data_IF_384529114943
#
_entry.id   IF_384529114943
#
_cell.length_a   1.000
_cell.length_b   1.000
_cell.length_c   1.000
_cell.angle_alpha   90.00
_cell.angle_beta   90.00
_cell.angle_gamma   90.00
#
_symmetry.space_group_name_H-M   'P 1'
#
loop_
_entity.id
_entity.type
_entity.pdbx_description
1 polymer ?
#
# COMPACT_ATOMS: atom_id res chain seq x y z
N UNK A 1 -11.69 -18.00 -10.55
CA UNK A 1 -10.64 -17.89 -11.23
C UNK A 1 -10.04 -19.31 -11.75
N UNK A 2 -10.28 -20.39 -11.02
CA UNK A 2 -9.63 -21.12 -11.68
C UNK A 2 -10.08 -21.85 -13.10
N UNK A 3 -11.93 -22.12 -12.83
CA UNK A 3 -12.65 -22.40 -14.06
C UNK A 3 -12.32 -21.67 -15.64
N UNK A 4 -11.64 -20.17 -15.17
CA UNK A 4 -11.90 -19.18 -16.34
C UNK A 4 -10.67 -19.70 -16.92
N UNK A 5 -8.87 -20.05 -15.74
CA UNK A 5 -7.70 -20.37 -16.26
C UNK A 5 -8.06 -21.61 -17.22
N UNK A 6 -8.65 -22.83 -16.45
CA UNK A 6 -9.56 -24.19 -17.03
C UNK A 6 -9.84 -23.85 -18.68
N UNK A 7 -10.73 -22.90 -18.91
CA UNK A 7 -11.31 -22.52 -20.68
C UNK A 7 -10.31 -21.52 -21.06
N UNK A 8 -9.83 -21.21 -20.22
CA UNK A 8 -8.70 -20.25 -21.13
C UNK A 8 -7.36 -21.53 -21.77
N UNK A 9 -6.93 -22.49 -20.98
CA UNK A 9 -5.86 -23.64 -21.33
C UNK A 9 -6.54 -24.16 -22.52
N UNK A 10 -7.96 -24.91 -22.67
CA UNK A 10 -8.37 -25.41 -23.40
C UNK A 10 -8.91 -24.90 -24.82
N UNK A 11 -8.52 -23.55 -24.78
CA UNK A 11 -8.49 -23.05 -26.20
C UNK A 11 -7.57 -23.26 -27.28
N UNK A 12 -8.13 -23.95 -28.46
CA UNK A 12 -6.88 -24.45 -29.37
C UNK A 12 -6.25 -23.34 -29.75
N UNK A 13 -6.78 -21.74 -30.01
CA UNK A 13 -5.63 -20.78 -30.62
C UNK A 13 -6.17 -19.79 -30.33
N UNK A 14 -5.32 -19.34 -28.85
CA UNK A 14 -5.39 -18.06 -28.26
C UNK A 14 -5.23 -16.38 -28.86
N UNK A 15 -6.23 -16.29 -28.73
CA UNK A 15 -5.91 -14.80 -29.66
C UNK A 15 -5.55 -13.57 -28.75
N UNK A 16 -5.58 -12.43 -29.12
CA UNK A 16 -5.02 -11.29 -27.72
C UNK A 16 -6.20 -10.75 -26.78
N UNK A 17 -7.76 -10.61 -27.47
CA UNK A 17 -8.91 -10.91 -26.57
C UNK A 17 -8.96 -12.07 -25.58
N UNK A 18 -8.39 -13.63 -25.94
CA UNK A 18 -8.18 -14.70 -24.94
C UNK A 18 -7.34 -14.05 -23.77
N UNK A 19 -5.85 -13.63 -24.11
CA UNK A 19 -5.12 -13.40 -23.21
C UNK A 19 -5.25 -12.29 -22.22
N UNK A 20 -5.69 -11.68 -23.08
CA UNK A 20 -5.87 -9.96 -22.29
C UNK A 20 -7.21 -9.87 -21.12
N UNK A 21 -8.33 -10.90 -21.69
CA UNK A 21 -9.40 -11.59 -20.54
C UNK A 21 -9.14 -11.98 -19.33
N UNK A 22 -7.56 -13.15 -19.46
CA UNK A 22 -7.54 -14.16 -18.44
C UNK A 22 -6.57 -13.62 -17.36
N UNK A 23 -5.92 -12.30 -18.23
CA UNK A 23 -4.85 -11.55 -17.56
C UNK A 23 -5.35 -10.35 -16.69
N UNK A 24 -6.61 -9.38 -17.37
CA UNK A 24 -7.41 -8.52 -16.81
C UNK A 24 -8.14 -8.98 -15.65
N UNK A 25 -8.74 -10.61 -15.95
CA UNK A 25 -9.32 -11.16 -14.71
C UNK A 25 -8.19 -11.09 -13.43
N UNK A 26 -7.37 -11.98 -14.03
CA UNK A 26 -6.26 -12.05 -12.42
C UNK A 26 -5.97 -10.50 -11.82
N UNK A 27 -5.78 -9.14 -12.90
CA UNK A 27 -5.93 -8.38 -12.13
C UNK A 27 -6.93 -7.70 -11.23
N UNK A 28 -8.05 -8.20 -11.68
CA UNK A 28 -9.19 -7.84 -11.21
C UNK A 28 -9.43 -8.61 -9.53
N UNK A 29 -8.89 -9.47 -9.33
CA UNK A 29 -9.19 -9.97 -8.21
C UNK A 29 -7.99 -9.96 -7.23
N UNK A 30 -7.25 -9.25 -7.27
CA UNK A 30 -5.84 -9.00 -7.15
C UNK A 30 -4.87 -9.95 -6.78
N UNK A 31 -4.97 -10.91 -7.86
CA UNK A 31 -3.72 -12.70 -8.42
C UNK A 31 -2.80 -11.05 -9.13
N UNK A 32 -2.13 -10.33 -8.82
CA UNK A 32 -1.14 -9.96 -9.32
C UNK A 32 0.04 -10.96 -10.16
N UNK A 33 0.80 -11.12 -9.61
CA UNK A 33 1.47 -12.32 -9.60
C UNK A 33 0.77 -13.24 -11.15
N UNK A 34 -0.04 -14.19 -10.83
CA UNK A 34 -1.15 -14.98 -11.90
C UNK A 34 -0.43 -14.31 -13.42
N UNK A 35 -1.25 -13.04 -13.21
CA UNK A 35 -1.60 -11.80 -14.11
C UNK A 35 -0.33 -11.63 -14.82
N UNK A 36 0.80 -11.32 -14.21
CA UNK A 36 2.28 -11.31 -14.79
C UNK A 36 2.91 -12.31 -15.77
N UNK A 37 1.87 -13.66 -14.81
CA UNK A 37 2.47 -15.15 -15.40
C UNK A 37 1.96 -15.13 -16.54
N UNK A 38 1.13 -14.76 -16.62
CA UNK A 38 0.06 -15.46 -18.16
C UNK A 38 0.64 -14.10 -19.06
N UNK A 39 0.48 -13.37 -18.95
CA UNK A 39 1.19 -12.32 -19.68
C UNK A 39 2.92 -12.92 -20.28
N UNK A 40 3.69 -12.85 -19.24
CA UNK A 40 4.91 -13.63 -19.86
C UNK A 40 4.93 -14.58 -20.90
N UNK A 41 3.64 -15.98 -20.38
CA UNK A 41 3.15 -17.04 -21.25
C UNK A 41 2.69 -16.41 -22.48
N UNK A 42 2.03 -15.70 -22.87
CA UNK A 42 1.35 -14.55 -24.27
C UNK A 42 2.88 -14.38 -24.75
N UNK A 43 3.56 -13.60 -24.19
CA UNK A 43 4.96 -13.05 -24.54
C UNK A 43 5.89 -14.07 -25.24
N UNK A 44 5.57 -15.22 -24.87
CA UNK A 44 6.64 -16.23 -24.83
C UNK A 44 6.24 -17.53 -26.17
N UNK A 45 4.84 -17.39 -26.37
CA UNK A 45 3.94 -17.88 -27.06
C UNK A 45 4.91 -18.23 -28.74
N UNK A 46 4.26 -19.17 -29.16
CA UNK A 46 5.22 -19.36 -30.62
C UNK A 46 4.71 -18.53 -31.22
N UNK A 47 3.03 -18.61 -31.62
CA UNK A 47 1.96 -17.59 -32.23
C UNK A 47 2.59 -16.01 -31.59
N UNK A 48 2.90 -15.16 -32.40
CA UNK A 48 3.67 -14.13 -32.24
C UNK A 48 1.89 -13.59 -31.89
N UNK A 49 1.30 -13.29 -31.20
CA UNK A 49 0.48 -12.57 -30.48
C UNK A 49 0.68 -11.15 -29.79
N UNK A 50 0.73 -9.87 -30.52
CA UNK A 50 1.14 -9.21 -30.23
C UNK A 50 -0.07 -7.84 -28.63
N UNK A 51 0.59 -7.97 -27.55
CA UNK A 51 -0.52 -7.07 -26.96
C UNK A 51 -0.78 -6.25 -27.05
N UNK A 52 -1.98 -5.74 -26.83
CA UNK A 52 -2.62 -4.37 -27.11
C UNK A 52 -2.82 -3.49 -25.89
N UNK A 53 -3.63 -2.12 -25.76
CA UNK A 53 -3.48 -1.47 -25.46
C UNK A 53 -4.00 -1.93 -23.84
N UNK A 54 -4.90 -2.56 -24.06
CA UNK A 54 -6.07 -3.15 -22.96
C UNK A 54 -5.26 -4.20 -21.91
N UNK A 55 -4.37 -4.85 -22.74
CA UNK A 55 -3.27 -6.21 -22.19
C UNK A 55 -2.35 -5.46 -21.64
N UNK A 56 -1.68 -4.23 -21.80
CA UNK A 56 -0.86 -3.30 -21.25
C UNK A 56 -1.27 -2.31 -19.78
N UNK A 57 -2.57 -1.66 -19.82
CA UNK A 57 -3.40 -1.20 -18.86
C UNK A 57 -3.27 -2.57 -17.02
N UNK A 58 -3.79 -3.71 -17.93
CA UNK A 58 -3.91 -4.84 -17.26
C UNK A 58 -2.72 -5.00 -16.58
N UNK A 59 -1.72 -5.33 -17.59
CA UNK A 59 0.06 -6.01 -17.04
C UNK A 59 0.32 -4.67 -15.78
N UNK A 60 0.36 -3.49 -16.58
CA UNK A 60 0.46 -2.21 -15.81
C UNK A 60 0.24 -1.89 -14.34
N UNK A 61 -0.90 -2.13 -14.13
CA UNK A 61 -1.54 -2.48 -12.84
C UNK A 61 -0.76 -3.43 -12.02
N UNK A 62 -0.84 -4.63 -12.40
CA UNK A 62 -0.37 -6.03 -11.59
C UNK A 62 1.00 -5.08 -11.60
N UNK A 63 1.79 -4.87 -12.17
CA UNK A 63 3.53 -4.31 -11.68
C UNK A 63 3.27 -3.18 -11.04
N UNK A 64 2.63 -2.30 -10.97
CA UNK A 64 2.37 -1.23 -9.66
C UNK A 64 2.26 -1.57 -8.58
N UNK A 65 1.27 -2.98 -8.32
CA UNK A 65 0.55 -3.51 -7.24
C UNK A 65 2.43 -4.20 -6.44
N UNK A 66 2.82 -4.98 -7.42
CA UNK A 66 4.24 -5.78 -6.53
C UNK A 66 5.22 -5.29 -6.75
N UNK A 67 5.36 -4.03 -7.61
CA UNK A 67 6.82 -3.18 -7.53
C UNK A 67 7.76 -3.66 -8.48
N UNK A 68 7.36 -4.50 -9.29
CA UNK A 68 7.68 -4.67 -10.79
C UNK A 68 8.51 -4.03 -11.88
N UNK A 69 9.35 -3.11 -11.09
CA UNK A 69 9.71 -2.04 -12.03
C UNK A 69 10.60 -2.21 -13.32
N UNK A 70 11.44 -3.78 -13.26
CA UNK A 70 12.38 -3.99 -14.34
C UNK A 70 11.20 -4.54 -15.40
N UNK A 71 9.80 -5.05 -15.33
CA UNK A 71 9.44 -5.20 -16.16
C UNK A 71 8.62 -4.03 -16.48
N UNK A 72 7.78 -3.01 -15.96
CA UNK A 72 7.71 -1.94 -16.13
C UNK A 72 7.94 -1.13 -17.36
N UNK A 73 9.29 -1.04 -16.86
CA UNK A 73 10.46 -0.29 -17.98
C UNK A 73 10.20 -0.99 -19.13
N UNK A 74 10.47 -2.21 -19.20
CA UNK A 74 10.43 -3.44 -20.30
C UNK A 74 9.30 -3.01 -21.38
N UNK A 75 7.55 -3.08 -19.97
CA UNK A 75 6.34 -2.70 -20.99
C UNK A 75 6.80 -1.10 -21.39
N UNK A 76 6.84 -0.14 -20.69
CA UNK A 76 7.28 0.88 -21.76
C UNK A 76 8.21 0.86 -22.47
N UNK A 77 9.34 0.25 -22.57
CA UNK A 77 10.15 0.52 -23.78
C UNK A 77 9.51 -0.47 -25.42
N UNK A 78 8.60 -1.43 -24.94
CA UNK A 78 7.40 -2.24 -25.80
C UNK A 78 6.61 -0.98 -26.36
N UNK A 79 5.61 -0.28 -25.94
CA UNK A 79 4.83 0.76 -25.59
C UNK A 79 5.26 1.34 -26.86
N UNK A 80 6.81 1.91 -26.67
CA UNK A 80 7.30 3.15 -27.49
C UNK A 80 7.73 2.15 -29.10
N UNK A 81 8.55 0.96 -28.76
CA UNK A 81 8.88 0.00 -29.92
C UNK A 81 7.75 0.04 -30.60
N UNK A 82 7.05 -0.67 -30.34
CA UNK A 82 5.89 -1.27 -30.87
C UNK A 82 4.94 0.09 -31.62
N UNK A 83 4.87 1.32 -31.48
CA UNK A 83 4.24 2.50 -31.58
C UNK A 83 2.81 2.56 -31.06
N UNK A 84 2.36 1.96 -29.75
CA UNK A 84 1.07 1.60 -29.48
C UNK A 84 0.59 3.14 -29.20
N UNK A 85 -0.36 3.59 -29.14
CA UNK A 85 -1.24 5.07 -29.17
C UNK A 85 -0.98 4.98 -27.60
N UNK A 86 -0.05 6.31 -27.09
CA UNK A 86 -0.10 6.49 -25.60
C UNK A 86 -1.49 7.71 -25.20
N UNK A 87 -2.12 6.70 -25.49
CA UNK A 87 -3.55 7.26 -24.66
C UNK A 87 -3.24 7.40 -24.01
N UNK A 88 -4.11 8.67 -22.96
CA UNK A 88 -4.14 9.21 -21.74
C UNK A 88 -4.50 8.41 -20.68
N UNK A 89 -5.05 6.84 -20.49
CA UNK A 89 -5.16 6.11 -19.76
C UNK A 89 -4.07 5.40 -19.70
N UNK A 90 -3.37 5.13 -20.85
CA UNK A 90 -1.81 4.27 -20.39
C UNK A 90 -0.90 4.89 -20.31
N UNK A 91 -0.58 6.19 -20.48
CA UNK A 91 0.18 7.32 -19.56
C UNK A 91 0.01 7.14 -18.34
N UNK A 92 -1.06 7.78 -17.55
CA UNK A 92 -1.48 7.10 -16.59
C UNK A 92 -1.31 6.07 -15.59
N UNK A 93 -1.38 5.17 -15.86
CA UNK A 93 -0.62 3.70 -15.75
C UNK A 93 0.95 3.72 -15.92
N UNK A 94 1.25 3.95 -16.46
CA UNK A 94 2.84 3.77 -16.49
C UNK A 94 3.61 4.92 -14.98
N UNK A 95 2.88 6.28 -15.10
CA UNK A 95 2.70 7.37 -14.14
C UNK A 95 2.71 6.61 -12.62
N UNK A 96 1.45 5.77 -12.64
CA UNK A 96 0.73 5.34 -11.25
C UNK A 96 2.06 4.07 -11.54
N UNK A 97 2.54 2.63 -11.85
CA UNK A 97 3.68 1.75 -12.15
C UNK A 97 4.86 2.39 -11.64
N UNK A 98 5.43 3.64 -12.17
CA UNK A 98 6.78 4.22 -12.04
C UNK A 98 6.58 4.54 -10.78
N UNK A 99 5.89 5.07 -9.81
CA UNK A 99 5.38 5.88 -9.01
C UNK A 99 5.82 4.59 -7.96
N UNK A 100 4.65 3.35 -7.77
CA UNK A 100 4.70 2.68 -6.87
C UNK A 100 5.89 1.71 -6.91
N UNK A 101 6.48 1.88 -7.95
CA UNK A 101 7.92 1.33 -8.34
C UNK A 101 8.73 1.72 -7.83
N UNK A 102 8.87 2.73 -6.94
CA UNK A 102 9.99 3.88 -6.21
C UNK A 102 10.69 4.49 -7.04
N UNK A 103 10.24 4.69 -8.35
CA UNK A 103 10.99 5.87 -9.81
C UNK A 103 10.12 6.72 -9.58
N UNK A 104 9.32 7.73 -8.76
CA UNK A 104 8.61 8.57 -9.43
C UNK A 104 9.27 9.71 -10.16
N UNK A 105 10.29 9.68 -10.19
CA UNK A 105 11.22 10.70 -11.21
C UNK A 105 10.87 10.47 -12.52
N UNK A 106 10.61 9.26 -12.63
CA UNK A 106 10.15 9.03 -14.39
C UNK A 106 8.95 9.15 -14.89
N UNK A 107 7.74 8.78 -13.69
CA UNK A 107 6.41 9.50 -13.82
C UNK A 107 6.23 10.48 -13.98
N UNK A 108 6.83 11.72 -13.33
CA UNK A 108 7.16 13.31 -13.52
C UNK A 108 7.63 13.29 -15.07
N UNK A 109 8.95 12.85 -15.51
CA UNK A 109 9.20 13.07 -16.70
C UNK A 109 8.05 12.83 -17.63
N UNK A 110 7.50 11.53 -17.13
CA UNK A 110 6.50 11.07 -18.13
C UNK A 110 5.05 12.12 -18.64
N UNK A 111 4.87 12.44 -17.15
CA UNK A 111 3.58 13.67 -17.03
C UNK A 111 4.31 14.78 -17.77
N UNK A 112 4.80 15.41 -17.64
CA UNK A 112 5.55 16.57 -18.50
C UNK A 112 5.52 16.20 -19.84
N UNK A 113 5.68 14.90 -20.28
CA UNK A 113 6.04 14.58 -22.36
C UNK A 113 4.35 14.92 -22.69
N UNK A 114 3.30 15.05 -21.64
CA UNK A 114 1.77 14.38 -22.22
C UNK A 114 1.63 15.87 -22.73
N UNK A 115 0.52 15.56 -23.79
CA UNK A 115 0.12 16.77 -25.05
C UNK A 115 -1.19 17.22 -23.54
N UNK A 116 -1.56 16.09 -23.42
CA UNK A 116 -2.91 16.32 -22.90
C UNK A 116 -3.21 15.61 -21.95
N UNK A 117 -3.56 16.00 -20.95
CA UNK A 117 -4.41 15.73 -19.52
C UNK A 117 -5.23 15.71 -19.03
N UNK A 118 -5.64 14.95 -18.49
CA UNK A 118 -7.39 14.95 -18.08
C UNK A 118 -7.15 15.07 -16.27
N UNK A 119 -7.84 15.46 -15.77
CA UNK A 119 -8.18 15.45 -14.62
C UNK A 119 -8.02 14.28 -13.81
N UNK A 120 -7.84 13.05 -14.14
CA UNK A 120 -7.36 11.47 -13.60
C UNK A 120 -5.41 11.73 -13.59
N UNK A 121 -5.21 12.79 -15.13
CA UNK A 121 -3.73 12.39 -14.86
C UNK A 121 -2.97 13.31 -13.85
N UNK A 122 -3.52 14.67 -13.75
CA UNK A 122 -3.63 15.40 -12.02
C UNK A 122 -3.48 14.49 -11.22
N UNK A 123 -4.78 14.13 -10.80
CA UNK A 123 -5.40 13.13 -9.90
C UNK A 123 -4.07 12.66 -9.63
N UNK A 124 -3.75 11.16 -10.73
CA UNK A 124 -2.06 10.37 -10.62
C UNK A 124 -1.27 11.03 -10.26
N UNK A 125 -0.81 11.73 -10.61
CA UNK A 125 0.76 12.46 -10.50
C UNK A 125 0.95 13.53 -8.63
N UNK A 126 -0.65 13.55 -8.43
CA UNK A 126 -0.54 14.23 -6.98
C UNK A 126 -0.59 13.39 -6.55
N UNK A 127 -1.29 11.96 -6.61
CA UNK A 127 -0.85 10.72 -5.52
C UNK A 127 0.50 10.16 -5.68
N UNK A 128 0.78 10.35 -7.14
CA UNK A 128 2.29 9.24 -7.06
C UNK A 128 3.25 10.31 -6.19
N UNK A 129 3.03 11.45 -6.21
CA UNK A 129 4.18 12.16 -5.14
C UNK A 129 3.82 12.70 -3.87
N UNK A 130 2.66 12.60 -3.53
CA UNK A 130 2.28 12.01 -2.00
C UNK A 130 2.69 10.91 -1.26
N UNK A 131 2.49 9.59 -2.03
CA UNK A 131 2.82 8.35 -1.22
C UNK A 131 4.67 7.91 -1.87
N UNK A 132 5.10 8.52 -2.71
CA UNK A 132 6.49 8.69 -2.62
C UNK A 132 6.80 10.15 -1.72
N UNK A 133 6.64 10.19 -0.11
CA UNK A 133 7.14 11.68 0.18
C UNK A 133 7.09 12.81 -0.20
N UNK A 134 6.99 13.33 -1.19
CA UNK A 134 6.99 14.61 -1.98
C UNK A 134 5.88 15.40 -2.32
N UNK A 135 5.68 15.94 -0.77
CA UNK A 135 3.88 16.66 -0.24
C UNK A 135 4.14 17.43 -0.46
N UNK A 136 4.89 18.73 -0.69
CA UNK A 136 5.36 20.01 -1.00
C UNK A 136 4.84 20.04 -2.64
N UNK A 137 5.51 19.02 -3.22
CA UNK A 137 5.65 19.02 -5.08
C UNK A 137 4.22 18.79 -5.44
N UNK A 138 3.40 17.95 -4.28
CA UNK A 138 2.00 17.40 -4.74
C UNK A 138 1.04 18.46 -4.72
N UNK A 139 1.33 18.94 -3.39
CA UNK A 139 0.59 21.03 -3.81
C UNK A 139 0.61 21.69 -4.79
N UNK A 140 2.06 21.64 -5.16
CA UNK A 140 2.10 22.40 -6.05
C UNK A 140 1.60 21.80 -7.39
N UNK A 141 1.87 20.78 -7.31
CA UNK A 141 1.13 20.19 -8.81
C UNK A 141 -0.26 20.30 -8.62
N UNK A 142 -1.22 20.32 -7.56
CA UNK A 142 -2.50 20.75 -7.08
C UNK A 142 -2.78 22.04 -7.58
N UNK A 143 -1.50 23.12 -7.47
CA UNK A 143 -2.05 24.72 -8.19
C UNK A 143 -2.14 24.40 -9.04
N UNK A 144 -0.71 23.88 -9.91
CA UNK A 144 -0.96 23.94 -11.48
C UNK A 144 -1.87 23.47 -11.95
N UNK A 145 -2.22 22.55 -11.44
CA UNK A 145 -3.66 22.12 -11.91
C UNK A 145 -4.83 23.20 -11.90
N UNK A 146 -5.05 23.76 -11.14
CA UNK A 146 -5.89 25.25 -10.68
C UNK A 146 -6.21 26.09 -11.70
N UNK A 147 -4.12 26.13 -11.69
CA UNK A 147 -3.85 27.36 -13.11
C UNK A 147 -4.03 27.26 -14.23
N UNK A 148 -4.21 25.78 -14.52
CA UNK A 148 -4.86 25.43 -16.10
C UNK A 148 -6.07 25.42 -16.10
N UNK A 149 -6.78 25.53 -15.64
CA UNK A 149 -8.57 25.42 -15.20
C UNK A 149 -8.90 24.35 -15.36
N UNK A 150 -8.15 23.27 -14.44
CA UNK A 150 -8.75 21.93 -14.69
C UNK A 150 -9.36 21.85 -13.20
N UNK A 151 -10.52 21.39 -12.71
CA UNK A 151 -11.56 21.44 -11.77
C UNK A 151 -11.07 20.12 -10.54
N UNK A 152 -10.85 20.25 -10.01
CA UNK A 152 -10.07 18.32 -9.24
C UNK A 152 -12.07 17.98 -9.00
N UNK A 153 -11.34 16.96 -8.82
CA UNK A 153 -12.45 16.03 -7.93
C UNK A 153 -12.60 15.31 -6.75
N UNK A 154 -13.09 14.42 -6.17
CA UNK A 154 -13.30 13.77 -4.76
C UNK A 154 -11.57 12.74 -4.92
N UNK A 155 -11.01 12.41 -5.56
CA UNK A 155 -10.02 11.60 -5.76
C UNK A 155 -8.84 12.44 -6.14
N UNK A 156 -8.97 13.66 -6.38
CA UNK A 156 -7.62 14.54 -6.55
C UNK A 156 -7.52 15.05 -5.06
N UNK A 157 -8.74 15.64 -4.58
CA UNK A 157 -8.20 15.96 -2.93
C UNK A 157 -7.59 15.00 -1.79
N UNK A 158 -8.33 13.67 -2.42
CA UNK A 158 -7.60 12.66 -1.38
C UNK A 158 -6.17 12.44 -1.08
N UNK A 159 -5.43 12.85 -2.64
CA UNK A 159 -4.67 12.84 -3.30
C UNK A 159 -3.75 14.35 -2.16
N UNK A 160 -4.67 15.33 -2.30
CA UNK A 160 -3.94 16.28 -1.52
C UNK A 160 -3.92 16.22 -0.27
N UNK A 161 -4.78 15.80 0.31
CA UNK A 161 -4.58 15.24 2.11
C UNK A 161 -3.89 14.62 2.42
N UNK A 162 -3.75 13.37 1.36
CA UNK A 162 -2.81 12.08 1.73
C UNK A 162 -1.34 12.93 1.70
N UNK A 163 -1.15 13.78 0.56
CA UNK A 163 -0.05 14.49 0.43
C UNK A 163 0.75 15.38 1.91
N UNK A 164 -0.90 16.10 2.53
CA UNK A 164 -0.72 16.77 3.82
C UNK A 164 -0.19 15.71 4.74
N UNK A 165 -1.12 14.44 5.25
CA UNK A 165 -0.59 14.16 5.87
C UNK A 165 0.48 13.32 6.16
N UNK A 166 1.09 13.04 5.04
CA UNK A 166 2.34 12.47 4.39
C UNK A 166 3.52 13.34 5.06
N UNK A 167 3.18 14.73 4.69
CA UNK A 167 4.62 16.07 4.90
C UNK A 167 3.96 17.02 6.30
N UNK A 168 3.34 16.10 7.18
CA UNK A 168 3.02 17.08 8.35
C UNK A 168 2.49 18.71 8.13
N UNK A 169 1.96 18.94 6.81
CA UNK A 169 1.04 19.94 6.57
C UNK A 169 0.00 20.49 7.06
N UNK A 170 -0.44 20.49 8.48
CA UNK A 170 -1.59 20.44 8.96
C UNK A 170 -2.62 21.55 8.76
N UNK A 171 -2.24 22.82 8.52
CA UNK A 171 -2.76 24.09 7.93
C UNK A 171 -3.33 24.27 6.94
N UNK A 172 -2.61 23.11 5.71
CA UNK A 172 -2.70 23.18 4.33
C UNK A 172 -4.20 21.92 4.38
N UNK A 173 -3.69 21.23 5.01
CA UNK A 173 -4.91 19.88 5.42
C UNK A 173 -6.32 20.25 5.36
N UNK A 174 -6.15 21.41 6.57
CA UNK A 174 -7.59 21.95 7.08
C UNK A 174 -8.47 23.03 6.21
N UNK A 175 -7.41 24.05 5.75
CA UNK A 175 -7.62 24.60 4.47
C UNK A 175 -8.12 23.92 3.63
N UNK A 176 -7.46 22.42 2.88
CA UNK A 176 -8.48 21.53 1.53
C UNK A 176 -9.31 20.85 2.32
N UNK A 177 -9.22 20.41 3.28
CA UNK A 177 -10.55 19.80 3.59
C UNK A 177 -11.97 20.80 4.03
N UNK A 178 -11.67 21.93 4.20
CA UNK A 178 -12.63 23.17 4.22
C UNK A 178 -13.07 23.26 2.61
N UNK A 179 -12.21 23.84 2.37
CA UNK A 179 -12.34 24.35 0.36
C UNK A 179 -13.06 23.26 -0.68
N UNK A 180 -13.00 22.18 0.11
CA UNK A 180 -13.51 20.95 -0.88
C UNK A 180 -15.40 20.92 -0.99
N UNK A 181 -15.27 21.58 0.23
CA UNK A 181 -17.01 21.72 0.36
C UNK A 181 -17.65 23.26 -0.52
N UNK A 182 -16.52 23.99 0.22
CA UNK A 182 -17.29 25.87 0.26
C UNK A 182 -17.02 26.49 -1.57
N UNK A 183 -15.41 25.83 -2.26
CA UNK A 183 -15.08 26.14 -2.89
C UNK A 183 -16.19 25.14 -4.06
N UNK A 184 -15.07 23.29 -3.83
CA UNK A 184 -15.26 22.77 -4.94
C UNK A 184 -16.97 22.00 -4.81
N UNK A 185 -17.36 22.33 -3.92
CA UNK A 185 -18.57 21.78 -3.89
C UNK A 185 -19.02 20.08 -3.64
N UNK A 186 -17.14 19.47 -3.28
CA UNK A 186 -17.31 18.42 -2.93
C UNK A 186 -17.35 17.74 -2.16
N UNK A 187 -18.32 17.30 -1.41
CA UNK A 187 -18.78 16.81 0.05
C UNK A 187 -18.13 15.58 0.57
N UNK A 188 -17.02 15.95 2.18
CA UNK A 188 -16.14 15.05 2.42
C UNK A 188 -17.21 13.58 1.88
N UNK A 189 -16.16 12.48 1.68
CA UNK A 189 -16.53 11.00 2.40
C UNK A 189 -15.42 10.18 3.14
N UNK A 190 -15.85 9.29 3.54
CA UNK A 190 -15.09 8.15 4.44
C UNK A 190 -13.39 8.30 4.39
N UNK A 191 -13.02 8.49 2.70
CA UNK A 191 -11.50 8.49 2.68
C UNK A 191 -11.02 9.65 2.73
N UNK A 192 -11.30 11.08 2.62
CA UNK A 192 -10.98 12.11 3.12
C UNK A 192 -10.82 12.66 4.86
N UNK A 193 -12.23 11.93 5.44
CA UNK A 193 -11.82 11.75 6.93
C UNK A 193 -11.01 10.88 7.31
N UNK A 194 -10.54 9.88 6.70
CA UNK A 194 -9.49 9.13 6.96
C UNK A 194 -8.02 9.79 7.03
N UNK A 195 -8.01 10.54 5.84
CA UNK A 195 -6.63 11.43 5.51
C UNK A 195 -6.48 12.32 6.66
N UNK A 196 -7.49 13.19 7.02
CA UNK A 196 -7.75 13.98 7.98
C UNK A 196 -7.50 13.29 9.35
N UNK A 197 -8.15 12.18 9.46
CA UNK A 197 -7.74 11.75 11.04
C UNK A 197 -6.45 11.34 11.01
N UNK A 198 -5.45 10.70 10.24
CA UNK A 198 -3.98 10.54 9.89
C UNK A 198 -3.59 12.00 10.06
N UNK A 199 -3.75 12.70 9.41
CA UNK A 199 -3.15 14.19 9.59
C UNK A 199 -2.70 14.56 11.06
N UNK A 200 -4.14 15.04 11.57
CA UNK A 200 -4.35 15.58 13.01
C UNK A 200 -3.76 14.59 14.05
N UNK A 201 -3.59 13.13 13.62
CA UNK A 201 -2.93 12.12 14.73
C UNK A 201 -1.24 12.20 14.82
N UNK A 202 -1.12 12.16 13.43
CA UNK A 202 -0.11 12.30 13.77
C UNK A 202 0.92 13.36 13.59
N UNK A 203 0.50 15.17 13.94
CA UNK A 203 0.96 15.83 13.90
C UNK A 203 0.37 16.05 15.65
N UNK A 204 -0.10 15.06 16.60
CA UNK A 204 -0.36 15.52 17.67
C UNK A 204 -1.66 16.02 17.70
N UNK A 205 -3.21 15.82 17.33
CA UNK A 205 -3.66 16.97 17.88
C UNK A 205 -4.92 15.78 17.19
N UNK A 206 -5.15 14.64 18.63
CA UNK A 206 -5.63 13.58 18.83
C UNK A 206 -6.78 13.84 19.16
N UNK A 207 -7.41 14.97 20.65
CA UNK A 207 -8.47 15.45 20.98
C UNK A 207 -9.48 16.09 19.53
N UNK A 208 -9.14 16.51 18.33
CA UNK A 208 -9.54 16.76 17.29
C UNK A 208 -9.84 15.82 16.34
N UNK A 209 -8.48 14.90 16.02
CA UNK A 209 -8.84 13.74 15.51
C UNK A 209 -10.30 13.08 15.99
N UNK A 210 -10.54 12.85 17.13
CA UNK A 210 -11.47 12.24 17.46
C UNK A 210 -12.79 12.94 17.69
N UNK A 211 -12.68 14.16 17.99
CA UNK A 211 -13.83 14.99 17.75
C UNK A 211 -14.81 15.09 15.89
N UNK A 212 -13.30 15.15 15.23
CA UNK A 212 -13.93 14.63 13.71
C UNK A 212 -14.11 13.41 13.08
N UNK A 213 -13.77 12.35 14.10
CA UNK A 213 -14.88 10.57 14.12
C UNK A 213 -15.97 10.75 14.78
N UNK A 214 -16.28 12.08 15.79
CA UNK A 214 -17.47 12.08 16.06
C UNK A 214 -18.88 12.73 15.23
N UNK A 215 -18.06 13.62 14.26
CA UNK A 215 -19.00 15.16 13.85
C UNK A 215 -19.15 14.30 12.37
N UNK A 216 -18.84 13.22 11.94
CA UNK A 216 -18.50 12.64 10.69
C UNK A 216 -20.21 12.19 10.08
N UNK A 217 -20.20 12.16 9.39
CA UNK A 217 -21.92 11.39 8.75
C UNK A 217 -22.29 10.26 8.94
N UNK A 218 -21.39 9.37 9.19
CA UNK A 218 -21.17 8.25 8.82
C UNK A 218 -20.38 7.18 9.71
N UNK A 219 -20.70 6.01 10.20
CA UNK A 219 -19.52 5.25 10.88
C UNK A 219 -18.28 4.97 10.78
N UNK A 220 -16.98 5.15 11.15
CA UNK A 220 -16.26 5.30 11.08
C UNK A 220 -15.65 3.80 10.70
N UNK A 221 -14.41 3.55 9.51
CA UNK A 221 -14.22 2.22 9.01
C UNK A 221 -12.85 2.12 9.61
N UNK A 222 -11.99 0.42 9.41
CA UNK A 222 -11.23 0.09 9.82
C UNK A 222 -9.74 1.10 9.66
N UNK A 223 -9.86 1.77 8.38
CA UNK A 223 -8.29 2.48 8.33
C UNK A 223 -8.56 3.82 9.38
N UNK A 224 -9.59 4.56 9.69
CA UNK A 224 -10.04 5.29 10.27
C UNK A 224 -9.50 5.12 11.76
N UNK A 225 -9.59 4.21 12.42
CA UNK A 225 -9.67 3.46 13.93
C UNK A 225 -8.21 2.94 13.96
N UNK A 226 -7.58 2.34 12.96
CA UNK A 226 -6.26 2.07 12.33
C UNK A 226 -5.52 3.15 12.45
N UNK A 227 -5.78 4.08 11.89
CA UNK A 227 -5.02 5.58 12.09
C UNK A 227 -5.14 6.46 13.18
N UNK A 228 -6.12 6.23 13.87
CA UNK A 228 -6.24 6.78 15.54
C UNK A 228 -5.39 5.94 16.41
N UNK A 229 -5.03 4.94 16.36
CA UNK A 229 -4.21 3.59 17.36
C UNK A 229 -2.89 4.09 16.93
N UNK A 230 -2.53 4.45 15.69
CA UNK A 230 -1.17 4.48 15.37
C UNK A 230 -0.77 5.35 16.10
N UNK A 231 -1.72 6.50 16.09
CA UNK A 231 -0.98 7.69 16.70
C UNK A 231 -1.20 8.02 17.91
N UNK A 232 -2.31 7.00 18.70
CA UNK A 232 -2.46 7.03 20.11
C UNK A 232 -0.70 6.21 20.75
N UNK A 233 -0.80 5.23 19.87
CA UNK A 233 0.65 4.41 20.09
C UNK A 233 1.58 4.87 20.36
N UNK A 234 1.94 5.81 18.93
CA UNK A 234 3.14 6.87 19.20
C UNK A 234 3.27 7.99 20.28
N UNK A 235 2.15 8.48 20.83
CA UNK A 235 1.92 9.47 21.74
C UNK A 235 2.28 9.04 23.28
N UNK A 236 2.03 7.93 23.17
CA UNK A 236 1.42 6.92 24.85
C UNK A 236 0.08 7.39 25.17
N UNK A 237 -0.90 7.14 24.50
CA UNK A 237 -1.87 7.92 24.58
C UNK A 237 -3.10 6.29 24.81
N UNK A 238 -3.12 5.85 26.19
CA UNK A 238 -3.53 4.64 26.18
C UNK A 238 -4.59 4.43 26.08
N UNK A 239 -5.74 5.28 26.59
CA UNK A 239 -7.20 4.81 26.93
C UNK A 239 -8.00 5.37 25.55
N UNK A 240 -7.66 6.13 24.64
CA UNK A 240 -7.96 6.81 23.26
C UNK A 240 -7.24 5.15 22.10
N UNK A 241 -6.37 5.11 22.77
CA UNK A 241 -5.58 3.35 21.93
C UNK A 241 -6.66 2.39 22.04
N UNK A 242 -7.05 2.15 23.15
CA UNK A 242 -7.93 0.89 23.72
C UNK A 242 -9.46 1.54 23.07
N UNK A 243 -9.67 2.80 22.88
CA UNK A 243 -11.04 3.00 22.09
C UNK A 243 -10.78 2.52 21.15
N UNK A 244 -10.27 3.00 20.04
CA UNK A 244 -9.85 2.75 19.13
C UNK A 244 -9.70 1.36 18.52
N UNK A 245 -9.04 0.74 19.48
CA UNK A 245 -8.73 -0.48 19.24
C UNK A 245 -10.26 -1.45 19.44
N UNK A 246 -10.95 -1.38 20.55
CA UNK A 246 -12.68 -2.07 20.36
C UNK A 246 -13.34 -1.72 19.43
N UNK A 247 -13.35 -0.33 18.48
CA UNK A 247 -14.08 -0.48 17.49
C UNK A 247 -13.62 -0.99 16.55
N UNK A 248 -12.09 -1.13 16.13
CA UNK A 248 -11.23 -1.72 15.02
C UNK A 248 -11.77 -3.40 15.07
N UNK A 249 -11.74 -4.35 16.80
CA UNK A 249 -12.48 -5.44 16.41
C UNK A 249 -13.98 -5.93 16.32
N UNK A 250 -14.84 -5.00 16.34
CA UNK A 250 -16.11 -4.56 15.59
C UNK A 250 -15.58 -4.68 14.31
N UNK A 251 -15.40 -3.39 14.10
CA UNK A 251 -15.36 -3.51 12.42
C UNK A 251 -14.99 -4.63 11.71
N UNK A 252 -13.68 -5.20 11.92
CA UNK A 252 -12.90 -6.19 11.52
C UNK A 252 -12.27 -7.25 12.55
N UNK A 253 -13.69 -8.22 12.75
CA UNK A 253 -13.29 -9.40 13.99
C UNK A 253 -12.81 -10.38 13.54
N UNK A 254 -12.05 -10.22 11.89
CA UNK A 254 -11.64 -11.82 11.44
C UNK A 254 -9.81 -11.46 11.01
N UNK A 255 -9.96 -10.07 11.02
CA UNK A 255 -8.23 -9.22 10.66
C UNK A 255 -6.87 -10.11 12.00
N UNK A 256 -6.51 -10.71 11.60
CA UNK A 256 -4.83 -10.93 12.24
C UNK A 256 -4.40 -9.97 12.54
N UNK A 257 -4.16 -8.70 11.90
CA UNK A 257 -3.19 -7.90 12.37
C UNK A 257 -3.89 -6.90 13.45
N UNK A 258 -4.94 -6.68 13.80
CA UNK A 258 -5.96 -6.02 14.64
C UNK A 258 -5.16 -6.37 15.87
N UNK A 259 -5.48 -7.77 15.92
CA UNK A 259 -5.01 -8.67 17.30
C UNK A 259 -4.30 -8.57 17.83
N UNK A 260 -3.12 -8.87 16.41
CA UNK A 260 -1.53 -8.31 16.66
C UNK A 260 -0.58 -7.24 17.15
N UNK A 261 -1.84 -6.22 16.62
CA UNK A 261 -1.64 -4.85 17.01
C UNK A 261 -1.90 -4.34 18.73
N UNK A 262 -3.07 -5.15 18.51
CA UNK A 262 -3.68 -5.37 20.24
C UNK A 262 -2.52 -5.69 21.23
N UNK A 263 -1.94 -6.64 20.94
CA UNK A 263 -1.43 -7.72 21.87
C UNK A 263 -0.26 -6.39 21.83
N UNK A 264 0.83 -6.43 21.15
CA UNK A 264 1.97 -5.27 21.14
C UNK A 264 1.52 -4.13 21.55
N UNK A 265 0.73 -3.51 21.30
CA UNK A 265 0.56 -2.37 22.13
C UNK A 265 0.68 -2.41 23.61
N UNK A 266 -0.36 -3.56 24.12
CA UNK A 266 -0.76 -3.67 25.51
C UNK A 266 0.92 -4.37 25.99
N UNK A 267 1.43 -4.82 25.60
CA UNK A 267 2.75 -5.16 25.74
C UNK A 267 3.93 -4.19 26.16
N UNK A 268 3.90 -3.53 24.81
CA UNK A 268 4.68 -2.22 25.19
C UNK A 268 4.36 -1.16 26.31
N UNK A 269 3.56 -1.50 26.94
CA UNK A 269 2.73 -0.51 28.05
C UNK A 269 2.87 -1.15 28.99
N UNK A 270 3.53 -2.22 29.09
CA UNK A 270 4.01 -3.32 30.37
C UNK A 270 2.33 -3.90 30.27
N UNK A 271 1.57 -3.97 29.91
CA UNK A 271 0.04 -4.33 30.28
C UNK A 271 -0.17 -5.86 29.85
N UNK A 272 0.44 -6.79 30.16
CA UNK A 272 0.87 -8.34 29.84
C UNK A 272 -0.57 -9.13 29.81
N UNK A 273 -1.62 -8.80 30.91
CA UNK A 273 -2.69 -9.66 31.16
C UNK A 273 -3.67 -9.08 29.77
N UNK A 274 -3.93 -7.91 29.73
CA UNK A 274 -4.75 -7.53 28.30
C UNK A 274 -4.11 -7.92 27.03
N UNK A 275 -2.98 -7.98 27.31
CA UNK A 275 -2.15 -8.77 25.72
C UNK A 275 -2.23 -9.80 25.28
N UNK A 276 -2.11 -10.81 26.85
CA UNK A 276 -2.67 -12.18 26.98
C UNK A 276 -4.22 -12.53 26.53
N UNK A 277 -4.97 -11.79 27.00
CA UNK A 277 -6.38 -11.88 26.62
C UNK A 277 -6.75 -11.52 25.39
N UNK A 278 -5.68 -10.13 24.46
CA UNK A 278 -6.12 -10.26 23.25
C UNK A 278 -5.15 -11.37 22.22
N UNK A 279 -4.37 -12.12 22.33
CA UNK A 279 -3.96 -13.27 21.62
C UNK A 279 -4.95 -14.41 21.77
N UNK A 280 -5.66 -14.45 23.38
CA UNK A 280 -6.88 -15.62 23.19
C UNK A 280 -8.13 -15.35 22.72
N UNK A 281 -8.10 -14.05 22.57
CA UNK A 281 -9.47 -14.14 21.43
C UNK A 281 -9.07 -14.43 20.23
N UNK A 282 -8.15 -13.54 19.74
CA UNK A 282 -7.82 -14.32 18.32
C UNK A 282 -7.47 -15.31 17.80
N UNK A 283 -7.19 -16.66 19.00
CA UNK A 283 -7.27 -17.98 18.88
C UNK A 283 -8.25 -18.54 18.65
N UNK A 284 -9.33 -18.08 19.83
CA UNK A 284 -10.66 -18.04 19.97
C UNK A 284 -11.59 -18.23 18.80
N UNK A 285 -11.49 -17.22 18.24
CA UNK A 285 -12.08 -16.84 17.06
C UNK A 285 -11.19 -17.42 15.58
N UNK A 286 -10.31 -18.50 15.87
CA UNK A 286 -10.11 -19.03 14.62
C UNK A 286 -8.80 -18.39 13.59
N UNK A 287 -8.69 -17.10 14.20
CA UNK A 287 -8.05 -16.04 12.99
C UNK A 287 -6.45 -15.95 13.59
N UNK A 288 -5.75 -16.65 12.29
CA UNK A 288 -4.31 -16.83 12.30
C UNK A 288 -3.55 -15.66 12.06
N UNK A 289 -2.45 -15.77 12.76
CA UNK A 289 -1.53 -14.70 12.26
C UNK A 289 -0.63 -14.85 10.91
N UNK A 290 -0.96 -14.39 9.82
CA UNK A 290 -0.10 -14.66 8.71
C UNK A 290 1.31 -14.31 9.26
N UNK A 291 2.05 -14.58 8.71
CA UNK A 291 3.39 -14.46 9.23
C UNK A 291 4.16 -13.84 8.14
N UNK A 292 5.05 -12.67 8.76
CA UNK A 292 5.72 -11.54 8.08
C UNK A 292 6.89 -12.44 7.05
N UNK A 293 6.67 -11.91 5.69
CA UNK A 293 7.18 -12.61 4.89
C UNK A 293 8.03 -11.63 3.77
N UNK A 294 9.10 -11.99 3.17
CA UNK A 294 9.70 -10.75 1.88
C UNK A 294 10.63 -12.47 1.37
N UNK A 295 11.06 -12.28 0.01
CA UNK A 295 11.53 -12.62 -1.16
C UNK A 295 12.35 -12.13 -1.49
N UNK A 296 13.72 -13.20 -2.17
CA UNK A 296 14.55 -12.72 -3.29
C UNK A 296 14.13 -13.44 -4.84
N UNK A 297 14.51 -12.77 -5.44
CA UNK A 297 14.74 -12.89 -7.04
C UNK A 297 16.03 -13.19 -7.28
N UNK A 298 16.46 -14.55 -7.60
CA UNK A 298 17.93 -14.31 -7.93
C UNK A 298 18.59 -15.88 -9.05
N UNK A 299 18.76 -14.86 -10.51
CA UNK A 299 19.13 -15.56 -11.46
C UNK A 299 17.54 -16.84 -11.57
N UNK A 300 16.54 -15.90 -11.59
CA UNK A 300 14.89 -16.19 -12.67
C UNK A 300 14.10 -17.24 -11.21
N UNK A 301 14.88 -17.53 -10.35
CA UNK A 301 13.87 -18.28 -8.81
C UNK A 301 13.97 -17.07 -7.62
N UNK A 302 12.44 -17.62 -7.42
CA UNK A 302 12.24 -16.89 -6.04
C UNK A 302 12.12 -17.36 -5.11
N UNK A 303 13.26 -17.21 -3.84
CA UNK A 303 12.90 -17.59 -2.76
C UNK A 303 11.88 -16.62 -1.95
N UNK A 304 11.15 -17.17 -0.80
CA UNK A 304 10.41 -16.95 -0.52
C UNK A 304 11.07 -16.71 1.05
N UNK A 305 10.73 -16.18 1.99
CA UNK A 305 11.40 -16.42 3.34
C UNK A 305 10.29 -15.38 4.41
N UNK A 306 9.44 -16.76 5.46
CA UNK A 306 8.78 -16.67 6.00
C UNK A 306 9.15 -16.13 7.77
N UNK A 307 8.89 -15.41 8.84
CA UNK A 307 9.41 -15.52 10.17
C UNK A 307 8.69 -16.72 10.67
N UNK A 308 9.59 -17.49 11.22
CA UNK A 308 9.64 -18.81 11.80
C UNK A 308 10.09 -20.07 10.85
N UNK A 309 10.05 -19.66 9.25
CA UNK A 309 10.24 -20.86 8.35
C UNK A 309 11.53 -21.22 8.29
N UNK A 310 11.55 -22.92 8.14
CA UNK A 310 12.91 -23.45 8.52
C UNK A 310 13.14 -24.72 7.21
N UNK A 311 12.01 -24.37 6.10
CA UNK A 311 11.75 -24.95 4.64
C UNK A 311 13.13 -24.89 3.76
N UNK A 312 14.30 -23.63 4.04
CA UNK A 312 14.90 -23.66 3.13
C UNK A 312 16.08 -24.44 3.34
N UNK A 313 16.66 -25.14 2.16
CA UNK A 313 17.44 -25.80 2.31
C UNK A 313 19.25 -25.47 2.90
N UNK A 314 18.89 -24.47 3.55
CA UNK A 314 20.41 -23.11 4.24
C UNK A 314 19.48 -22.44 5.26
N UNK A 315 18.60 -23.22 5.79
CA UNK A 315 18.02 -22.61 7.03
C UNK A 315 18.83 -22.23 8.23
N UNK A 316 19.87 -22.87 8.47
CA UNK A 316 20.87 -22.91 9.44
C UNK A 316 21.91 -22.01 8.88
N UNK A 317 22.38 -21.86 7.72
CA UNK A 317 23.01 -20.56 7.41
C UNK A 317 22.64 -19.05 7.39
N UNK A 318 21.45 -19.19 6.97
CA UNK A 318 20.67 -17.92 7.18
C UNK A 318 20.15 -17.64 8.76
N UNK A 319 19.80 -18.51 9.91
CA UNK A 319 19.26 -18.15 10.61
C UNK A 319 20.98 -18.01 11.38
N UNK A 320 22.10 -18.38 10.93
CA UNK A 320 23.34 -18.24 11.35
C UNK A 320 23.92 -16.84 11.74
N UNK A 321 24.02 -16.44 9.82
CA UNK A 321 23.75 -14.73 9.41
C UNK A 321 22.79 -14.12 10.62
N UNK A 322 21.30 -14.09 10.36
CA UNK A 322 20.58 -13.35 11.21
C UNK A 322 21.09 -13.25 12.47
N UNK A 323 21.67 -14.13 13.75
CA UNK A 323 21.95 -14.25 14.42
C UNK A 323 23.12 -13.17 14.62
N UNK A 324 24.08 -13.44 14.03
CA UNK A 324 25.43 -12.22 13.79
C UNK A 324 24.68 -10.68 13.35
N UNK A 325 24.00 -10.63 12.92
CA UNK A 325 23.53 -9.39 12.19
C UNK A 325 22.33 -8.91 13.06
N UNK A 326 22.01 -9.43 13.83
CA UNK A 326 21.22 -9.06 15.15
C UNK A 326 22.14 -8.46 15.95
N UNK A 327 23.29 -9.49 16.64
CA UNK A 327 23.91 -8.52 17.81
C UNK A 327 24.82 -7.52 17.15
N UNK A 328 25.08 -7.39 15.73
CA UNK A 328 25.97 -6.46 15.79
C UNK A 328 24.42 -4.76 15.69
N UNK A 329 23.75 -5.17 15.05
CA UNK A 329 22.65 -4.36 15.36
C UNK A 329 22.49 -3.74 16.40
N UNK A 330 22.17 -4.87 17.60
CA UNK A 330 21.99 -4.05 19.18
C UNK A 330 23.59 -3.39 19.32
N UNK A 331 24.74 -3.74 18.90
CA UNK A 331 25.66 -3.40 19.20
C UNK A 331 25.69 -1.67 18.62
N UNK A 332 25.87 -1.67 17.22
CA UNK A 332 25.31 -0.08 17.08
C UNK A 332 24.33 0.69 17.69
N UNK A 333 23.23 0.06 17.68
CA UNK A 333 21.92 0.80 18.76
C UNK A 333 22.45 1.20 20.31
N UNK A 334 23.09 0.61 20.77
CA UNK A 334 23.83 1.33 21.65
C UNK A 334 24.74 1.97 21.78
N UNK A 335 25.91 2.04 20.69
CA UNK A 335 26.85 2.66 20.69
C UNK A 335 26.02 4.70 20.45
N UNK A 336 25.04 4.55 19.98
CA UNK A 336 24.16 5.74 19.50
C UNK A 336 23.53 6.73 20.01
N UNK A 337 22.65 5.93 21.21
CA UNK A 337 21.45 5.99 21.30
C UNK A 337 20.92 5.57 22.85
N UNK A 338 22.03 5.07 23.81
CA UNK A 338 22.04 4.87 25.24
C UNK A 338 20.44 4.31 25.71
N UNK A 339 19.70 3.54 24.95
CA UNK A 339 18.53 2.88 25.32
C UNK A 339 19.28 1.37 26.07
N UNK A 340 18.99 1.08 27.18
CA UNK A 340 18.81 -0.36 28.19
C UNK A 340 17.78 -0.48 28.33
N UNK A 341 17.15 -1.76 27.56
CA UNK A 341 16.27 -2.95 28.04
C UNK A 341 14.73 -2.66 27.19
N UNK A 342 15.08 -3.12 25.90
CA UNK A 342 13.83 -3.22 24.87
C UNK A 342 13.50 -4.66 24.64
N UNK A 343 14.29 -5.47 24.53
CA UNK A 343 14.20 -6.57 23.55
C UNK A 343 14.67 -7.78 24.01
N UNK A 344 13.48 -8.23 24.82
CA UNK A 344 13.19 -9.55 25.29
C UNK A 344 12.38 -10.39 25.35
N UNK A 345 11.20 -9.81 24.59
CA UNK A 345 10.01 -10.29 23.91
C UNK A 345 10.04 -11.00 22.52
N UNK A 346 11.46 -11.33 22.26
CA UNK A 346 11.61 -12.25 21.27
C UNK A 346 12.01 -13.88 21.68
N UNK A 347 12.37 -13.91 22.86
CA UNK A 347 12.49 -15.04 23.21
C UNK A 347 11.17 -16.41 24.01
N UNK A 348 10.21 -15.36 23.98
CA UNK A 348 8.87 -16.60 24.41
C UNK A 348 8.37 -17.09 23.29
N UNK A 349 8.93 -16.95 21.72
CA UNK A 349 8.12 -17.95 20.94
C UNK A 349 9.07 -19.38 20.45
N UNK A 350 10.10 -19.90 21.67
CA UNK A 350 10.04 -21.36 21.72
C UNK A 350 9.91 -22.53 22.99
N UNK A 351 8.86 -21.50 23.52
CA UNK A 351 7.86 -22.66 24.11
C UNK A 351 6.33 -23.05 23.36
N UNK A 352 6.18 -24.17 23.32
CA UNK A 352 5.04 -25.05 23.04
C UNK A 352 4.33 -24.93 21.91
N UNK A 353 4.49 -25.94 20.73
CA UNK A 353 4.34 -26.49 19.82
C UNK A 353 3.00 -26.20 19.21
#
# INVERSE_FOLDING_TARGET
>A
MDTAKYLFDNIPEKNVISWTTIIAGYAQVNQFSQAIGVFREMMSAEVGVKPDEVTMLAVLSACAHLGELELGEWIHSYIIKHRLCRTVPLNNALIDMYAKSGNVKKGVKLFESMETRSVVSWSTMISALAVNGYGREALNMFSRMEMVGIRPNSITLIAVLSACSHAGLVEEGRLYFKIMEEKYGISPDIRHYGCMVDLLGRADYLDEAVNLIKTMPFEANAVIWGSLLAAAKKQSHVELGEQALQHLTEVEPRNSGNYSLVSNTYAALGRWSEARVARKIMRDTGVKKLPGGSFIKVKNRVYYFYSGDRSHSQCERIYRILSQLNKVSKTVLNEDWGYEELLDADNLYEDHL
#
